data_IF_949968951233
#
_entry.id   IF_949968951233
#
_cell.length_a   1.000
_cell.length_b   1.000
_cell.length_c   1.000
_cell.angle_alpha   90.00
_cell.angle_beta   90.00
_cell.angle_gamma   90.00
#
_symmetry.space_group_name_H-M   'P 1'
#
loop_
_entity.id
_entity.type
_entity.pdbx_description
1 polymer ?
#
# COMPACT_ATOMS: atom_id res chain seq x y z
N UNK A 1 -3.65 -23.18 -9.30
CA UNK A 1 -4.30 -21.72 -9.32
C UNK A 1 -3.29 -21.18 -8.08
N UNK A 2 -2.68 -19.98 -8.29
CA UNK A 2 -2.28 -18.98 -6.91
C UNK A 2 -3.29 -18.27 -6.82
N UNK A 3 -3.47 -17.67 -5.01
CA UNK A 3 -3.82 -17.23 -4.61
C UNK A 3 -4.78 -15.66 -5.22
N UNK A 4 -3.95 -15.08 -6.33
CA UNK A 4 -4.13 -13.80 -6.98
C UNK A 4 -5.13 -13.80 -7.99
N UNK A 5 -5.05 -15.29 -8.74
CA UNK A 5 -5.85 -16.14 -9.87
C UNK A 5 -7.31 -16.74 -8.92
N UNK A 6 -7.13 -17.04 -8.10
CA UNK A 6 -8.18 -17.55 -7.20
C UNK A 6 -9.45 -16.40 -6.49
N UNK A 7 -8.44 -15.91 -6.14
CA UNK A 7 -9.14 -14.18 -5.41
C UNK A 7 -9.95 -13.48 -6.37
N UNK A 8 -9.48 -13.31 -7.62
CA UNK A 8 -10.10 -12.57 -8.96
C UNK A 8 -10.98 -13.40 -9.53
N UNK A 9 -11.03 -14.37 -9.24
CA UNK A 9 -11.92 -15.53 -10.40
C UNK A 9 -13.42 -15.83 -8.75
N UNK A 10 -13.08 -15.39 -7.49
CA UNK A 10 -13.94 -15.23 -6.50
C UNK A 10 -14.73 -13.81 -6.26
N UNK A 11 -13.91 -12.90 -7.16
CA UNK A 11 -14.61 -11.53 -6.72
C UNK A 11 -15.89 -11.19 -6.78
N UNK A 12 -16.37 -12.00 -7.85
CA UNK A 12 -17.99 -11.85 -8.28
C UNK A 12 -19.09 -11.84 -7.36
N UNK A 13 -18.52 -12.91 -6.07
CA UNK A 13 -19.11 -13.35 -5.18
C UNK A 13 -19.28 -12.78 -4.08
N UNK A 14 -18.75 -11.66 -3.93
CA UNK A 14 -17.92 -10.95 -2.90
C UNK A 14 -18.49 -9.36 -3.28
N UNK A 15 -19.27 -8.64 -2.12
CA UNK A 15 -19.71 -7.19 -2.03
C UNK A 15 -18.65 -6.68 -2.22
N UNK A 16 -17.56 -7.13 -1.33
CA UNK A 16 -16.16 -5.78 -1.05
C UNK A 16 -15.26 -6.46 -1.43
N UNK A 17 -14.09 -5.78 -1.58
CA UNK A 17 -13.31 -6.14 -2.66
C UNK A 17 -12.30 -7.45 -1.61
N UNK A 18 -11.63 -8.07 -2.32
CA UNK A 18 -10.84 -9.46 -1.78
C UNK A 18 -9.47 -8.75 -1.33
N UNK A 19 -8.88 -8.53 -0.47
CA UNK A 19 -7.47 -8.03 -0.66
C UNK A 19 -6.34 -8.69 0.38
N UNK A 20 -6.92 -10.10 1.07
CA UNK A 20 -5.98 -10.84 1.91
C UNK A 20 -6.55 -11.98 1.27
N UNK A 21 -5.94 -13.34 1.83
CA UNK A 21 -6.63 -15.07 2.49
C UNK A 21 -5.75 -15.20 3.44
N UNK A 22 -6.87 -16.17 3.94
CA UNK A 22 -6.41 -16.68 5.70
C UNK A 22 -6.41 -18.34 5.07
N UNK A 23 -4.91 -18.28 4.90
CA UNK A 23 -4.57 -20.07 4.70
C UNK A 23 -3.93 -20.57 5.39
N UNK A 24 -4.54 -22.03 6.39
CA UNK A 24 -4.45 -22.75 7.56
C UNK A 24 -4.35 -21.79 8.62
N UNK A 25 -5.09 -20.71 8.49
CA UNK A 25 -5.46 -20.33 9.78
C UNK A 25 -4.59 -19.13 9.76
N UNK A 26 -3.33 -18.73 8.67
CA UNK A 26 -2.05 -18.08 8.66
C UNK A 26 -2.88 -17.03 7.68
N UNK A 27 -2.46 -15.29 8.15
CA UNK A 27 -3.28 -14.61 7.00
C UNK A 27 -1.97 -14.80 5.79
N UNK A 28 -2.40 -14.26 4.75
CA UNK A 28 -1.11 -14.10 3.69
C UNK A 28 -1.87 -13.30 2.53
N UNK A 29 -1.40 -12.56 1.98
CA UNK A 29 -1.04 -11.88 0.77
C UNK A 29 -1.43 -12.37 -0.33
N UNK A 30 -2.23 -11.62 -1.06
CA UNK A 30 -2.53 -12.52 -2.53
C UNK A 30 -1.35 -12.43 -3.69
N UNK A 31 -0.14 -12.18 -3.53
CA UNK A 31 0.86 -11.92 -4.08
C UNK A 31 1.86 -13.27 -3.41
N UNK A 32 1.55 -13.81 -2.18
CA UNK A 32 2.64 -14.75 -1.65
C UNK A 32 2.42 -16.24 -2.76
N UNK A 33 3.74 -16.81 -3.26
CA UNK A 33 3.40 -17.79 -3.74
C UNK A 33 3.17 -18.67 -2.93
N UNK A 34 1.72 -19.06 -2.95
CA UNK A 34 0.27 -20.07 -2.60
C UNK A 34 -0.23 -20.71 -3.45
N UNK A 35 -0.38 -22.08 -4.15
CA UNK A 35 -1.12 -22.59 -4.79
C UNK A 35 -2.31 -23.27 -4.06
N UNK A 36 -4.03 -22.74 -4.35
CA UNK A 36 -5.07 -23.48 -3.72
C UNK A 36 -5.03 -24.47 -3.58
N UNK A 37 -4.93 -25.17 -4.39
CA UNK A 37 -4.76 -26.88 -4.31
C UNK A 37 -3.44 -27.85 -3.26
N UNK A 38 -2.55 -26.51 -3.00
CA UNK A 38 -1.56 -27.00 -2.04
C UNK A 38 -2.19 -27.20 -0.11
N UNK A 39 -3.27 -26.53 -0.12
CA UNK A 39 -4.00 -25.70 1.03
C UNK A 39 -5.00 -26.34 1.22
N UNK A 40 -5.19 -26.59 2.93
CA UNK A 40 -6.09 -27.56 3.51
C UNK A 40 -7.46 -27.29 3.35
N UNK A 41 -6.93 -25.54 3.90
CA UNK A 41 -8.30 -24.80 3.73
C UNK A 41 -7.79 -23.09 3.75
N UNK A 42 -8.72 -22.52 3.36
CA UNK A 42 -8.68 -20.80 2.92
C UNK A 42 -9.61 -20.10 2.71
N UNK A 43 -10.10 -18.69 3.19
CA UNK A 43 -11.04 -17.81 3.60
C UNK A 43 -10.42 -17.04 3.10
N UNK A 44 -11.05 -16.11 1.76
CA UNK A 44 -11.30 -14.79 1.52
C UNK A 44 -11.13 -13.40 2.85
N UNK A 45 -10.12 -12.68 2.57
CA UNK A 45 -10.34 -11.32 3.95
C UNK A 45 -10.60 -10.40 2.90
N UNK A 46 -11.67 -9.57 3.07
CA UNK A 46 -12.12 -8.53 2.60
C UNK A 46 -11.85 -7.43 2.81
N UNK A 47 -12.55 -6.09 2.29
CA UNK A 47 -12.17 -4.38 2.87
C UNK A 47 -13.24 -4.60 4.16
N UNK A 48 -14.31 -5.27 4.06
CA UNK A 48 -15.14 -5.58 5.09
C UNK A 48 -14.26 -6.09 6.37
N UNK A 49 -13.67 -6.19 6.59
CA UNK A 49 -12.49 -7.55 7.80
C UNK A 49 -12.28 -6.34 7.99
N UNK A 50 -11.12 -6.10 9.36
CA UNK A 50 -10.32 -5.65 9.92
C UNK A 50 -9.41 -5.70 9.35
N UNK A 51 -8.74 -6.99 9.24
CA UNK A 51 -7.13 -7.07 8.47
C UNK A 51 -7.07 -6.19 7.57
N UNK A 52 -8.24 -6.90 6.51
CA UNK A 52 -8.50 -6.44 5.21
C UNK A 52 -8.50 -4.66 4.62
N UNK A 53 -9.04 -4.12 5.48
CA UNK A 53 -9.50 -2.30 4.97
C UNK A 53 -8.10 -2.44 6.16
N UNK A 54 -6.87 -2.70 7.25
CA UNK A 54 -5.75 -1.73 7.20
C UNK A 54 -5.17 -2.38 6.54
N UNK A 55 -5.17 -3.37 5.27
CA UNK A 55 -4.22 -3.74 4.31
C UNK A 55 -4.27 -2.83 3.18
N UNK A 56 -5.59 -2.48 2.84
CA UNK A 56 -5.90 -1.61 1.94
C UNK A 56 -5.62 -0.19 2.13
N UNK A 57 -5.81 0.42 3.34
CA UNK A 57 -5.42 1.69 4.05
C UNK A 57 -3.69 1.97 3.95
N UNK A 58 -3.01 0.94 4.32
CA UNK A 58 -1.97 1.14 4.00
C UNK A 58 -0.82 0.88 2.46
N UNK A 59 -1.80 0.62 1.69
CA UNK A 59 -1.77 0.50 0.00
C UNK A 59 -1.93 1.71 -0.59
N UNK A 60 -3.64 2.44 -0.05
CA UNK A 60 -3.68 3.56 -0.23
C UNK A 60 -2.70 4.63 -0.08
N UNK A 61 -2.20 4.80 1.61
CA UNK A 61 -1.28 5.30 1.88
C UNK A 61 -0.19 6.07 1.02
N UNK A 62 0.38 4.15 0.63
CA UNK A 62 1.89 3.79 0.17
C UNK A 62 1.56 4.58 -1.62
N UNK A 63 0.21 4.63 -1.83
CA UNK A 63 -0.59 5.52 -3.29
C UNK A 63 0.10 6.70 -3.19
N UNK A 64 -0.34 7.25 -1.98
CA UNK A 64 -0.29 8.62 -1.58
C UNK A 64 0.73 9.65 -2.09
N UNK A 65 1.90 8.74 -1.13
CA UNK A 65 3.30 9.30 -1.09
C UNK A 65 3.94 8.79 -2.11
N UNK A 66 3.87 8.01 -3.11
CA UNK A 66 3.90 8.08 -4.08
C UNK A 66 3.68 8.78 -5.68
N UNK A 67 2.17 9.21 -4.98
CA UNK A 67 2.17 10.38 -6.02
C UNK A 67 2.28 11.53 -5.70
N UNK A 68 2.83 12.01 -4.37
CA UNK A 68 3.56 13.14 -3.83
C UNK A 68 5.06 13.24 -4.65
N UNK A 69 5.45 12.18 -4.28
CA UNK A 69 6.82 12.37 -4.94
C UNK A 69 7.03 12.45 -6.66
N UNK A 70 5.70 11.78 -7.24
CA UNK A 70 5.82 11.64 -8.97
C UNK A 70 5.67 13.38 -9.17
N UNK A 71 4.74 13.85 -8.36
CA UNK A 71 4.55 15.66 -8.41
C UNK A 71 5.15 16.32 -8.12
N UNK A 72 6.00 16.49 -6.93
CA UNK A 72 6.67 17.34 -6.43
C UNK A 72 8.22 17.65 -5.78
N UNK A 73 8.64 15.56 -6.62
CA UNK A 73 9.87 15.16 -6.80
C UNK A 73 10.30 14.83 -5.04
N UNK A 74 11.55 15.33 -5.11
CA UNK A 74 12.55 14.48 -3.54
C UNK A 74 12.07 15.40 -2.37
N UNK A 75 12.05 16.99 -2.50
CA UNK A 75 11.91 18.16 -1.45
C UNK A 75 10.30 17.95 -0.97
N UNK A 76 9.49 17.26 -1.39
CA UNK A 76 8.28 17.20 -0.53
C UNK A 76 8.40 16.17 -0.10
N UNK A 77 8.01 15.79 1.08
CA UNK A 77 7.82 14.63 2.13
C UNK A 77 6.41 15.08 3.03
N UNK A 78 5.82 13.86 2.86
CA UNK A 78 4.82 13.48 3.65
C UNK A 78 4.86 12.71 4.71
N UNK A 79 4.60 12.98 5.82
CA UNK A 79 4.88 12.11 6.96
C UNK A 79 3.50 12.13 7.61
N UNK A 80 3.05 10.64 7.71
CA UNK A 80 1.53 10.19 7.86
C UNK A 80 2.23 10.13 10.08
N UNK A 81 1.62 10.67 10.35
CA UNK A 81 1.92 11.22 12.30
C UNK A 81 1.13 10.19 12.86
N UNK A 82 -0.30 10.06 12.87
CA UNK A 82 -1.34 9.21 13.61
C UNK A 82 -2.27 9.51 13.00
N UNK A 83 -3.54 8.28 13.47
CA UNK A 83 -5.11 8.59 13.29
C UNK A 83 -5.52 9.04 13.80
N UNK A 84 -6.59 9.73 12.97
CA UNK A 84 -7.41 10.57 13.69
C UNK A 84 -8.79 10.54 13.58
N UNK A 85 -9.73 9.95 14.12
CA UNK A 85 -11.01 9.58 13.50
C UNK A 85 -10.97 8.82 12.78
N UNK A 86 -11.61 9.06 11.41
CA UNK A 86 -11.33 8.06 9.88
C UNK A 86 -10.75 8.10 9.22
N UNK A 87 -9.82 9.10 9.56
CA UNK A 87 -8.26 9.40 8.37
C UNK A 87 -7.15 9.88 9.36
N UNK A 88 -5.81 10.44 8.88
CA UNK A 88 -4.97 10.64 9.08
C UNK A 88 -4.20 11.72 9.19
N UNK A 89 -3.74 12.32 9.99
CA UNK A 89 -2.74 13.06 10.16
C UNK A 89 -1.45 13.49 9.73
N UNK A 90 -1.80 14.35 8.48
CA UNK A 90 0.14 13.73 7.71
C UNK A 90 0.67 15.49 8.03
N UNK A 91 2.23 15.36 8.44
CA UNK A 91 2.32 16.41 8.02
C UNK A 91 3.29 16.38 6.43
N UNK A 92 3.18 17.95 6.22
CA UNK A 92 4.34 17.95 4.80
C UNK A 92 5.28 19.29 4.88
N UNK A 93 6.58 18.76 4.46
CA UNK A 93 7.80 19.37 4.74
C UNK A 93 7.86 19.63 2.96
N UNK A 94 8.64 20.76 3.14
CA UNK A 94 9.38 21.43 2.09
C UNK A 94 8.70 23.01 1.26
N UNK A 95 9.21 22.95 -0.04
CA UNK A 95 8.52 24.16 -0.46
C UNK A 95 7.51 24.06 -1.11
N UNK A 96 6.20 23.95 -0.63
CA UNK A 96 5.02 23.49 -1.04
C UNK A 96 3.65 24.05 -0.35
N UNK A 97 2.61 24.49 -0.61
CA UNK A 97 1.80 25.16 -0.65
C UNK A 97 0.61 24.14 -0.21
N UNK A 98 0.08 23.91 0.82
CA UNK A 98 -1.02 22.87 1.03
C UNK A 98 -2.72 23.62 0.69
N UNK A 99 -2.93 23.86 -0.29
CA UNK A 99 -4.10 23.99 -0.60
C UNK A 99 -5.03 22.90 -1.94
N UNK A 100 -5.97 23.56 -2.00
CA UNK A 100 -6.85 22.96 -3.12
C UNK A 100 -6.34 22.35 -4.55
N UNK A 101 -5.20 22.98 -4.94
CA UNK A 101 -4.04 22.62 -6.15
C UNK A 101 -3.57 22.14 -5.83
N UNK A 102 -2.68 21.91 -4.53
CA UNK A 102 -2.35 20.53 -4.03
C UNK A 102 -3.13 19.35 -3.80
N UNK A 103 -4.11 19.46 -3.32
CA UNK A 103 -5.13 18.20 -3.09
C UNK A 103 -5.52 17.93 -4.88
N UNK A 104 -5.56 18.40 -5.33
CA UNK A 104 -6.38 17.95 -7.04
C UNK A 104 -5.16 17.47 -7.77
N UNK A 105 -3.79 17.84 -7.55
CA UNK A 105 -3.09 17.33 -8.28
C UNK A 105 -2.56 15.77 -7.65
N UNK A 106 -2.18 15.83 -6.54
CA UNK A 106 -2.01 14.45 -5.82
C UNK A 106 -3.20 13.46 -6.23
N UNK A 107 -4.45 13.76 -6.07
CA UNK A 107 -5.57 13.20 -6.31
C UNK A 107 -5.84 12.24 -7.60
N UNK A 108 -5.38 13.51 -8.87
CA UNK A 108 -5.35 13.21 -10.01
C UNK A 108 -4.19 12.03 -9.89
N UNK A 109 -2.92 12.24 -9.92
CA UNK A 109 -2.09 11.39 -9.90
C UNK A 109 -2.18 10.04 -9.35
N UNK A 110 -2.55 9.83 -8.32
CA UNK A 110 -3.47 8.79 -7.53
C UNK A 110 -4.03 8.14 -8.13
N UNK A 111 -5.04 8.49 -9.24
CA UNK A 111 -6.18 7.88 -10.03
C UNK A 111 -5.28 7.54 -11.22
N UNK A 112 -4.31 8.27 -11.80
CA UNK A 112 -3.57 7.78 -12.96
C UNK A 112 -2.84 6.16 -12.59
N UNK A 113 -2.43 6.20 -11.17
CA UNK A 113 -1.41 5.56 -10.94
C UNK A 113 -2.68 3.85 -10.59
N UNK A 114 -3.76 4.24 -10.61
CA UNK A 114 -4.30 3.43 -10.45
C UNK A 114 -5.32 2.97 -11.67
N UNK A 115 -5.46 3.79 -12.34
CA UNK A 115 -5.64 3.49 -13.92
C UNK A 115 -4.60 2.43 -14.42
N UNK A 116 -3.80 2.60 -14.54
CA UNK A 116 -2.59 2.32 -15.00
C UNK A 116 -2.64 0.49 -14.41
N UNK A 117 -3.00 0.05 -13.12
CA UNK A 117 -3.23 -0.86 -12.32
C UNK A 117 -1.35 -1.42 -12.42
N UNK A 118 -0.87 -0.39 -11.31
CA UNK A 118 0.72 -0.70 -11.22
C UNK A 118 0.67 -1.60 -10.03
N UNK A 119 1.47 -2.87 -10.11
CA UNK A 119 1.60 -4.17 -9.06
C UNK A 119 2.53 -3.04 -7.75
N UNK A 120 1.96 -3.43 -6.55
CA UNK A 120 3.12 -3.40 -5.78
C UNK A 120 3.96 -4.67 -5.68
N UNK A 121 5.18 -4.14 -6.00
CA UNK A 121 6.49 -5.17 -5.64
C UNK A 121 7.17 -5.22 -4.39
N UNK A 122 7.13 -6.01 -3.58
CA UNK A 122 7.67 -6.02 -2.02
C UNK A 122 8.79 -7.57 -2.18
N UNK A 123 9.76 -6.76 -1.97
CA UNK A 123 11.13 -7.77 -1.48
C UNK A 123 12.10 -7.58 0.05
N UNK A 124 12.69 -8.36 0.42
CA UNK A 124 13.18 -8.45 1.47
C UNK A 124 14.76 -8.13 1.17
N UNK A 125 15.11 -7.22 1.79
CA UNK A 125 17.24 -6.93 1.45
C UNK A 125 17.95 -7.12 3.70
N UNK A 126 18.61 -7.41 3.42
CA UNK A 126 19.53 -7.20 5.28
C UNK A 126 19.68 -5.47 5.29
N UNK A 127 19.67 -5.63 6.73
CA UNK A 127 19.32 -4.02 6.97
C UNK A 127 20.68 -3.15 6.68
N UNK A 128 21.78 -3.91 6.30
CA UNK A 128 22.65 -2.81 5.43
C UNK A 128 22.17 -2.10 4.64
N UNK A 129 21.56 -2.79 3.75
CA UNK A 129 21.31 -2.89 2.36
C UNK A 129 20.22 -1.77 2.05
N UNK A 130 19.06 -2.28 3.26
CA UNK A 130 18.31 -0.61 3.55
C UNK A 130 18.51 0.57 3.72
N UNK A 131 19.80 0.63 4.96
CA UNK A 131 19.80 1.47 5.08
C UNK A 131 20.36 2.64 3.84
N UNK A 132 21.59 1.93 3.23
CA UNK A 132 21.89 2.24 1.91
C UNK A 132 20.70 2.89 0.94
N UNK A 133 19.60 2.35 0.42
CA UNK A 133 18.61 2.43 0.03
C UNK A 133 18.19 3.67 0.53
N UNK A 134 17.54 3.66 1.26
CA UNK A 134 17.06 4.85 2.27
C UNK A 134 17.84 6.14 2.20
N UNK A 135 19.25 5.61 2.83
CA UNK A 135 19.93 7.18 2.14
C UNK A 135 20.03 8.02 0.82
N UNK A 136 20.37 6.69 -0.14
CA UNK A 136 20.57 6.88 -1.50
C UNK A 136 19.36 8.08 -1.86
N UNK A 137 17.83 7.05 -1.40
CA UNK A 137 16.71 8.08 -1.73
C UNK A 137 16.31 9.18 -1.06
N UNK A 138 17.02 9.82 0.08
CA UNK A 138 17.31 10.82 1.06
C UNK A 138 16.44 10.52 2.17
N UNK A 139 16.07 9.34 2.24
CA UNK A 139 14.85 9.09 3.30
C UNK A 139 15.66 8.94 4.88
N UNK A 140 16.43 10.40 4.77
CA UNK A 140 17.33 9.99 6.12
C UNK A 140 16.64 9.60 7.91
N UNK A 141 14.75 9.64 7.77
CA UNK A 141 14.30 9.37 8.79
C UNK A 141 14.07 7.67 9.54
N UNK A 142 14.05 6.78 7.91
CA UNK A 142 13.94 5.59 7.86
C UNK A 142 15.58 5.07 7.90
N UNK A 143 16.39 5.84 8.15
CA UNK A 143 18.07 5.46 8.50
C UNK A 143 18.16 4.65 9.88
N UNK A 144 17.30 5.29 10.66
CA UNK A 144 17.16 5.26 12.02
C UNK A 144 16.36 4.43 12.99
N UNK A 145 15.64 3.23 11.87
CA UNK A 145 15.47 2.01 12.06
C UNK A 145 15.95 1.10 13.13
#
# INVERSE_FOLDING_TARGET
MNLMEAALEAQSRYPHKIVLARVDGKLCELSDNIFVEDTRNYEWVTTADTSGMQTYRRSVTLLMLKAVRDVYGREVKVCVEYSLSRGYYCSVSGNVKIDSIFIKKVSERMRELVDRALPFTKFTVGLDEAIRIFHEEEMYDKEKL
#
